data_IF_237959345888
#
_entry.id   IF_237959345888
#
_cell.length_a   1.000
_cell.length_b   1.000
_cell.length_c   1.000
_cell.angle_alpha   90.00
_cell.angle_beta   90.00
_cell.angle_gamma   90.00
#
_symmetry.space_group_name_H-M   'P 1'
#
loop_
_entity.id
_entity.type
_entity.pdbx_description
1 polymer ?
#
# COMPACT_ATOMS: atom_id res chain seq x y z
N UNK A 1 -8.42 27.26 -25.40
CA UNK A 1 -8.46 26.58 -24.79
C UNK A 1 -7.95 26.39 -22.91
N UNK A 2 -8.61 25.81 -22.14
CA UNK A 2 -8.69 26.05 -20.81
C UNK A 2 -7.55 25.08 -20.33
N UNK A 3 -6.26 25.54 -19.99
CA UNK A 3 -5.01 24.62 -19.92
C UNK A 3 -4.77 25.20 -17.78
N UNK A 4 -6.50 25.13 -17.16
CA UNK A 4 -6.28 25.35 -15.94
C UNK A 4 -6.57 24.36 -15.54
N UNK A 5 -6.58 23.19 -15.72
CA UNK A 5 -7.27 21.84 -15.15
C UNK A 5 -5.66 21.10 -14.29
N UNK A 6 -5.85 21.61 -13.10
CA UNK A 6 -5.37 21.18 -11.90
C UNK A 6 -6.07 19.11 -11.77
N UNK A 7 -5.26 18.80 -11.74
CA UNK A 7 -5.10 17.32 -11.43
C UNK A 7 -5.51 17.82 -10.35
N UNK A 8 -6.50 17.61 -9.62
CA UNK A 8 -6.52 16.86 -8.05
C UNK A 8 -5.92 16.24 -7.32
N UNK A 9 -5.29 16.41 -6.38
CA UNK A 9 -4.09 15.44 -5.07
C UNK A 9 -5.42 14.31 -5.12
N UNK A 10 -5.21 12.97 -5.42
CA UNK A 10 -6.00 11.56 -4.78
C UNK A 10 -5.90 12.29 -3.32
N UNK A 11 -7.21 12.13 -2.65
CA UNK A 11 -7.82 12.89 -1.79
C UNK A 11 -7.17 12.22 -0.72
N UNK A 12 -6.85 10.90 -0.86
CA UNK A 12 -6.73 9.60 -0.07
C UNK A 12 -5.79 8.64 -0.88
N UNK A 13 -4.34 8.00 0.00
CA UNK A 13 -3.97 7.41 -0.25
C UNK A 13 -4.90 5.83 -0.22
N UNK A 14 -5.48 5.43 -1.44
CA UNK A 14 -6.11 4.21 -1.69
C UNK A 14 -5.44 2.94 -1.76
N UNK A 15 -5.60 1.88 -1.11
CA UNK A 15 -5.36 0.43 -1.50
C UNK A 15 -5.53 0.34 -2.41
N UNK A 16 -4.49 -0.29 -3.73
CA UNK A 16 -4.34 -0.48 -5.13
C UNK A 16 -5.32 -1.92 -5.15
N UNK A 17 -4.94 -2.70 -4.13
CA UNK A 17 -5.57 -3.87 -4.27
C UNK A 17 -7.34 -3.92 -3.65
N UNK A 18 -7.45 -2.87 -2.83
CA UNK A 18 -8.73 -2.42 -2.20
C UNK A 18 -9.68 -2.19 -3.32
N UNK A 19 -9.11 -1.05 -4.10
CA UNK A 19 -10.08 -0.35 -5.47
C UNK A 19 -10.38 -1.30 -6.54
N UNK A 20 -8.95 -2.17 -7.04
CA UNK A 20 -9.36 -3.39 -8.10
C UNK A 20 -10.41 -4.56 -7.19
N UNK A 21 -10.45 -5.00 -6.35
CA UNK A 21 -11.45 -5.50 -5.61
C UNK A 21 -12.87 -5.25 -5.58
N UNK A 22 -13.16 -4.26 -5.32
CA UNK A 22 -14.50 -3.41 -5.42
C UNK A 22 -14.96 -3.14 -6.38
N UNK A 23 -13.60 -2.94 -7.56
CA UNK A 23 -14.25 -2.72 -8.93
C UNK A 23 -14.85 -4.11 -9.90
N UNK A 24 -13.88 -5.18 -9.60
CA UNK A 24 -14.61 -6.54 -9.66
C UNK A 24 -15.83 -6.60 -8.77
N UNK A 25 -16.63 -6.27 -8.00
CA UNK A 25 -17.79 -6.33 -7.20
C UNK A 25 -18.24 -6.02 -7.79
N UNK A 26 -18.23 -4.47 -8.35
CA UNK A 26 -19.42 -3.61 -9.24
C UNK A 26 -19.31 -3.64 -10.77
N UNK A 27 -18.26 -4.56 -11.35
CA UNK A 27 -18.81 -5.19 -12.63
C UNK A 27 -19.67 -5.78 -12.82
N UNK A 28 -20.62 -5.62 -14.05
CA UNK A 28 -21.82 -5.91 -14.58
C UNK A 28 -21.23 -7.24 -15.52
N UNK A 29 -20.08 -7.55 -15.86
CA UNK A 29 -19.24 -8.48 -16.93
C UNK A 29 -18.28 -9.69 -15.74
N UNK A 30 -18.74 -9.53 -14.62
CA UNK A 30 -18.61 -10.97 -14.24
C UNK A 30 -19.82 -11.29 -13.57
N UNK A 31 -19.27 -12.81 -13.30
CA UNK A 31 -20.50 -13.76 -12.84
C UNK A 31 -20.20 -13.28 -11.38
N UNK A 32 -21.37 -14.47 -10.85
CA UNK A 32 -21.70 -14.63 -9.51
C UNK A 32 -20.72 -15.13 -8.49
N UNK A 33 -20.12 -16.10 -9.28
CA UNK A 33 -18.80 -16.82 -8.15
C UNK A 33 -17.72 -15.97 -8.38
N UNK A 34 -17.27 -15.08 -9.00
CA UNK A 34 -16.34 -14.40 -9.11
C UNK A 34 -16.56 -13.17 -8.39
N UNK A 35 -17.56 -12.27 -8.02
CA UNK A 35 -17.80 -11.40 -7.50
C UNK A 35 -18.00 -12.37 -5.96
N UNK A 36 -18.16 -13.16 -4.92
CA UNK A 36 -18.61 -13.74 -4.38
C UNK A 36 -16.50 -13.84 -3.96
N UNK A 37 -15.90 -14.31 -4.65
CA UNK A 37 -14.80 -14.22 -4.46
C UNK A 37 -14.41 -13.16 -4.34
N UNK A 38 -14.24 -12.26 -4.99
CA UNK A 38 -13.28 -10.90 -4.56
C UNK A 38 -14.13 -10.20 -3.35
N UNK A 39 -15.61 -10.47 -3.01
CA UNK A 39 -15.80 -9.87 -1.47
C UNK A 39 -15.05 -10.71 -0.76
N UNK A 40 -14.88 -12.02 -0.68
CA UNK A 40 -13.90 -13.11 0.08
C UNK A 40 -12.65 -12.51 0.26
N UNK A 41 -11.89 -11.83 -0.89
CA UNK A 41 -10.65 -11.60 -0.75
C UNK A 41 -10.30 -10.09 -0.07
N UNK A 42 -11.58 -8.98 -0.35
CA UNK A 42 -11.45 -8.31 0.41
C UNK A 42 -11.65 -8.07 1.79
N UNK A 43 -12.03 -9.43 2.11
CA UNK A 43 -12.20 -9.36 3.73
C UNK A 43 -11.23 -9.63 3.96
N UNK A 44 -10.63 -10.94 3.35
CA UNK A 44 -9.15 -11.10 4.20
C UNK A 44 -8.31 -10.37 3.79
N UNK A 45 -8.28 -9.57 2.80
CA UNK A 45 -7.40 -8.25 3.30
C UNK A 45 -7.47 -7.34 4.19
N UNK A 46 -8.72 -6.94 3.77
CA UNK A 46 -8.75 -5.74 4.93
C UNK A 46 -8.58 -6.56 6.36
N UNK A 47 -9.00 -7.42 6.67
CA UNK A 47 -8.70 -8.40 8.05
C UNK A 47 -6.76 -8.18 8.11
N UNK A 48 -6.21 -8.45 7.17
CA UNK A 48 -5.02 -8.68 7.53
C UNK A 48 -4.42 -7.47 7.83
N UNK A 49 -4.65 -6.42 7.23
CA UNK A 49 -4.47 -4.78 7.10
C UNK A 49 -4.37 -4.60 8.94
N UNK A 50 -5.92 -5.40 9.40
CA UNK A 50 -6.37 -4.56 10.50
C UNK A 50 -5.50 -5.17 11.80
N UNK A 51 -5.17 -5.94 11.58
CA UNK A 51 -4.33 -7.30 12.12
C UNK A 51 -2.65 -6.83 12.66
N UNK A 52 -2.63 -6.20 11.41
CA UNK A 52 -0.93 -5.69 11.35
C UNK A 52 -1.28 -4.15 12.36
N UNK A 53 -2.37 -3.24 12.38
CA UNK A 53 -2.56 -1.66 12.90
C UNK A 53 -2.81 -2.21 14.46
N UNK A 54 -3.71 -3.51 14.28
CA UNK A 54 -3.83 -3.82 15.72
C UNK A 54 -2.32 -4.39 16.49
N UNK A 55 -1.87 -4.98 16.06
CA UNK A 55 -0.76 -5.06 16.62
C UNK A 55 0.35 -3.79 16.98
N UNK A 56 0.45 -3.36 15.97
CA UNK A 56 1.30 -1.93 16.37
C UNK A 56 0.86 -1.01 17.29
N UNK A 57 -0.72 -1.04 17.88
CA UNK A 57 -0.95 -0.63 18.85
C UNK A 57 -0.65 -1.49 19.86
N UNK A 58 -0.79 -2.33 19.77
CA UNK A 58 -0.43 -3.45 21.01
C UNK A 58 0.95 -2.71 21.41
N UNK A 59 2.13 -2.81 20.55
CA UNK A 59 3.63 -2.57 20.51
C UNK A 59 3.48 -1.15 20.91
N UNK A 60 2.95 0.32 20.42
CA UNK A 60 2.63 1.27 21.49
C UNK A 60 2.19 1.50 23.05
N UNK A 61 1.24 0.51 23.48
CA UNK A 61 0.84 0.60 24.26
C UNK A 61 2.05 0.50 25.98
N UNK A 62 1.45 0.65 27.02
CA UNK A 62 2.65 0.81 27.82
C UNK A 62 2.74 -0.63 28.67
N UNK A 63 2.17 -1.19 28.67
CA UNK A 63 2.17 -3.26 28.84
C UNK A 63 3.28 -3.54 27.66
N UNK A 64 3.17 -3.45 26.71
CA UNK A 64 4.30 -4.04 25.82
C UNK A 64 5.49 -3.02 26.27
N UNK A 65 5.60 -1.77 26.39
CA UNK A 65 7.09 -1.55 26.78
C UNK A 65 7.54 -1.32 27.82
N UNK A 66 6.69 -2.37 29.58
CA UNK A 66 7.38 -2.53 30.04
C UNK A 66 7.81 -4.10 29.83
N UNK A 67 7.51 -4.64 29.02
CA UNK A 67 8.34 -6.15 29.02
C UNK A 67 9.70 -6.08 27.60
N UNK A 68 10.94 -6.53 28.72
CA UNK A 68 12.11 -6.05 28.32
C UNK A 68 12.62 -7.35 27.81
N UNK A 69 11.84 -8.03 27.18
CA UNK A 69 12.18 -9.29 26.73
C UNK A 69 11.69 -9.28 25.48
N UNK A 70 11.14 -8.80 24.77
CA UNK A 70 10.24 -8.31 23.40
C UNK A 70 11.11 -6.91 22.47
N UNK A 71 11.24 -7.28 21.60
CA UNK A 71 12.08 -6.14 20.56
C UNK A 71 10.73 -6.03 19.81
N UNK A 72 9.92 -4.87 19.60
CA UNK A 72 9.03 -4.69 18.35
C UNK A 72 9.60 -4.01 16.89
N UNK A 73 10.11 -4.55 16.21
CA UNK A 73 10.62 -3.75 14.48
C UNK A 73 9.21 -3.59 13.43
N UNK A 74 8.56 -2.34 13.29
CA UNK A 74 8.30 -1.94 12.14
C UNK A 74 8.97 -1.93 10.89
N UNK A 75 8.89 -1.91 9.79
CA UNK A 75 9.57 -1.42 8.36
C UNK A 75 8.49 -1.65 7.54
N UNK A 76 8.31 0.16 7.40
CA UNK A 76 7.43 0.20 6.04
C UNK A 76 8.44 0.18 4.60
N UNK A 77 7.90 -0.55 3.92
CA UNK A 77 8.39 -1.40 2.51
C UNK A 77 7.67 -0.31 1.28
N UNK A 78 7.75 1.13 1.33
CA UNK A 78 7.12 1.60 0.07
C UNK A 78 7.89 0.96 -1.27
N UNK A 79 7.65 0.69 -2.17
CA UNK A 79 7.61 0.04 -3.21
C UNK A 79 9.27 0.86 -3.81
N UNK A 80 10.13 0.25 -3.48
CA UNK A 80 11.51 0.54 -4.27
C UNK A 80 11.52 -0.24 -5.05
N UNK A 81 10.98 0.04 -6.10
CA UNK A 81 11.28 -1.08 -7.64
C UNK A 81 12.88 -1.09 -7.73
N UNK A 82 13.20 -1.96 -7.50
CA UNK A 82 14.74 -2.39 -7.48
C UNK A 82 15.20 -2.46 -9.22
N UNK A 83 15.12 -1.20 -9.75
CA UNK A 83 15.17 -1.18 -11.10
C UNK A 83 16.41 -1.71 -11.72
N UNK A 84 16.60 -2.82 -12.63
CA UNK A 84 17.97 -3.00 -13.55
C UNK A 84 18.90 -1.77 -13.69
N UNK A 85 19.90 -2.38 -14.10
CA UNK A 85 21.12 -0.87 -14.91
C UNK A 85 20.86 -0.84 -16.32
N UNK A 86 19.29 -0.74 -16.69
CA UNK A 86 18.99 -0.58 -18.34
C UNK A 86 19.27 0.96 -18.76
N UNK A 87 20.18 1.32 -19.24
CA UNK A 87 20.34 2.27 -20.34
C UNK A 87 19.01 3.17 -20.79
N UNK A 88 17.61 2.97 -20.18
CA UNK A 88 16.77 3.33 -20.65
C UNK A 88 16.01 4.51 -19.54
N UNK A 89 16.34 5.78 -19.92
CA UNK A 89 15.78 7.10 -19.81
C UNK A 89 15.20 7.23 -18.88
N UNK A 90 13.98 6.83 -18.69
CA UNK A 90 12.90 7.06 -17.66
C UNK A 90 13.39 5.96 -16.50
N UNK A 91 13.73 4.89 -16.24
CA UNK A 91 14.37 3.96 -16.06
C UNK A 91 15.26 4.67 -14.87
N UNK A 92 16.28 5.12 -15.46
CA UNK A 92 17.24 6.07 -14.99
C UNK A 92 16.74 7.15 -13.57
N UNK A 93 15.49 8.25 -13.83
CA UNK A 93 15.15 8.86 -13.49
C UNK A 93 14.36 8.52 -12.27
N UNK A 94 13.46 7.39 -12.68
CA UNK A 94 12.67 6.62 -11.54
C UNK A 94 14.08 6.35 -10.35
N UNK A 95 14.87 5.59 -10.57
CA UNK A 95 15.79 5.08 -9.70
C UNK A 95 16.09 6.63 -8.77
N UNK A 96 16.52 7.35 -9.10
CA UNK A 96 16.80 8.79 -8.29
C UNK A 96 15.29 9.24 -7.65
N UNK A 97 14.31 8.90 -7.66
CA UNK A 97 13.64 9.36 -6.71
C UNK A 97 13.56 8.36 -5.65
N UNK A 98 13.61 6.78 -6.00
CA UNK A 98 13.92 5.61 -4.84
C UNK A 98 14.97 6.45 -3.90
N UNK A 99 16.19 6.56 -4.27
CA UNK A 99 17.40 7.22 -3.28
C UNK A 99 16.81 8.85 -2.04
N UNK A 100 15.74 9.25 -2.94
CA UNK A 100 15.73 10.30 -2.00
C UNK A 100 14.35 10.02 -1.13
N UNK A 101 13.53 9.17 -1.42
CA UNK A 101 12.52 8.41 -0.74
C UNK A 101 13.30 8.03 0.93
N UNK A 102 14.15 7.61 0.81
CA UNK A 102 14.69 7.02 2.50
C UNK A 102 15.47 7.62 3.10
N UNK A 103 15.56 9.64 2.62
CA UNK A 103 16.54 10.41 3.52
C UNK A 103 17.75 10.20 4.33
N UNK A 104 18.29 8.83 3.34
CA UNK A 104 19.77 8.35 3.67
C UNK A 104 20.83 9.44 2.83
N UNK A 105 20.65 10.52 3.63
CA UNK A 105 21.99 10.87 3.83
C UNK A 105 23.29 11.32 4.86
#
# INVERSE_FOLDING_TARGET
EHFSYRFGRPQVDTCCTCEELKLKIKSPHLNEAAKRSAVAELAVHCRRSKKFYDALKYENSEEAKAETNVLSISIDYMQNISLPKVPVQELFYLRQLTINVFDIT
#
